data_IF_203439221463
#
_entry.id   IF_203439221463
#
_cell.length_a   1.000
_cell.length_b   1.000
_cell.length_c   1.000
_cell.angle_alpha   90.00
_cell.angle_beta   90.00
_cell.angle_gamma   90.00
#
_symmetry.space_group_name_H-M   'P 1'
#
loop_
_entity.id
_entity.type
_entity.pdbx_description
1 polymer ?
#
# COMPACT_ATOMS: atom_id res chain seq x y z
N UNK A 1 4.20 5.41 3.01
CA UNK A 1 3.54 5.24 1.26
C UNK A 1 2.42 3.98 1.53
N UNK A 2 1.66 3.65 0.51
CA UNK A 2 1.15 2.57 0.31
C UNK A 2 2.45 1.90 -0.64
N UNK A 3 2.56 0.44 -0.52
CA UNK A 3 3.98 -0.31 -1.18
C UNK A 3 2.89 -1.43 -2.27
N UNK A 4 3.02 -1.41 -3.84
CA UNK A 4 2.50 -2.21 -4.02
C UNK A 4 3.10 -2.99 -5.28
N UNK A 5 2.86 -4.31 -5.99
CA UNK A 5 3.54 -4.90 -6.83
C UNK A 5 2.82 -5.28 -7.93
N UNK A 6 3.04 -5.17 -9.01
CA UNK A 6 2.16 -5.71 -10.01
C UNK A 6 1.89 -7.11 -10.14
N UNK A 7 0.57 -7.77 -10.44
CA UNK A 7 0.19 -8.95 -10.71
C UNK A 7 0.70 -9.67 -11.78
N UNK A 8 1.22 -10.96 -11.87
CA UNK A 8 1.87 -11.26 -13.29
C UNK A 8 0.93 -10.89 -14.69
N UNK A 9 1.48 -11.00 -15.18
CA UNK A 9 0.83 -10.92 -16.70
C UNK A 9 0.00 -11.66 -17.22
N UNK A 10 -0.21 -13.06 -16.46
CA UNK A 10 -1.20 -13.78 -17.02
C UNK A 10 -2.13 -13.86 -15.88
N UNK A 11 -2.36 -13.30 -14.44
CA UNK A 11 -3.41 -13.04 -13.94
C UNK A 11 -4.12 -11.92 -14.61
N UNK A 12 -3.18 -11.04 -14.46
CA UNK A 12 -3.82 -9.80 -15.61
C UNK A 12 -4.51 -10.18 -16.90
N UNK A 13 -3.85 -10.86 -17.81
CA UNK A 13 -4.57 -11.40 -18.82
C UNK A 13 -5.99 -12.14 -18.74
N UNK A 14 -5.86 -13.23 -17.68
CA UNK A 14 -6.82 -13.76 -17.15
C UNK A 14 -8.34 -12.73 -17.02
N UNK A 15 -7.85 -11.57 -16.11
CA UNK A 15 -9.20 -10.74 -15.53
C UNK A 15 -9.40 -10.03 -16.52
N UNK A 16 -9.03 -9.23 -17.57
CA UNK A 16 -9.29 -9.12 -18.70
C UNK A 16 -10.04 -9.91 -20.16
N UNK A 17 -9.80 -11.44 -19.89
CA UNK A 17 -10.46 -11.88 -21.26
C UNK A 17 -12.10 -11.28 -21.29
N UNK A 18 -11.69 -11.64 -22.70
CA UNK A 18 -13.13 -11.29 -23.57
C UNK A 18 -13.34 -9.54 -23.35
N UNK A 19 -12.35 -8.67 -22.83
CA UNK A 19 -12.51 -7.70 -23.33
C UNK A 19 -11.40 -7.26 -24.26
N UNK A 20 -12.38 -6.08 -25.03
CA UNK A 20 -11.82 -5.90 -26.49
C UNK A 20 -11.38 -4.34 -26.08
N UNK A 21 -11.28 -3.89 -25.71
CA UNK A 21 -10.84 -2.29 -25.14
C UNK A 21 -10.94 -2.17 -23.70
N UNK A 22 -10.10 -1.45 -22.98
CA UNK A 22 -9.93 -1.39 -21.46
C UNK A 22 -9.09 0.11 -21.36
N UNK A 23 -9.58 0.68 -20.05
CA UNK A 23 -8.68 2.20 -19.62
C UNK A 23 -7.53 1.61 -18.67
N UNK A 24 -7.10 1.70 -18.74
CA UNK A 24 -5.23 1.72 -17.77
C UNK A 24 -5.56 2.43 -17.16
N UNK A 25 -5.34 2.86 -15.59
CA UNK A 25 -5.43 3.56 -14.91
C UNK A 25 -4.16 3.62 -14.17
N UNK A 26 -3.30 4.92 -14.20
CA UNK A 26 -1.94 4.65 -13.38
C UNK A 26 -2.53 5.82 -11.95
N UNK A 27 -1.59 5.15 -10.66
CA UNK A 27 -2.01 6.25 -9.49
C UNK A 27 -0.88 6.85 -9.08
N UNK A 28 -0.43 7.79 -9.41
CA UNK A 28 0.69 9.02 -9.83
C UNK A 28 1.44 9.47 -8.38
N UNK A 29 1.13 8.51 -7.27
CA UNK A 29 1.30 8.80 -5.69
C UNK A 29 2.25 7.79 -5.51
N UNK A 30 1.51 7.40 -4.47
CA UNK A 30 1.94 6.12 -3.57
C UNK A 30 2.57 5.11 -4.62
N UNK A 31 1.67 4.62 -5.20
CA UNK A 31 2.15 3.17 -6.31
C UNK A 31 3.23 3.51 -7.38
N UNK A 32 3.60 5.15 -7.74
CA UNK A 32 4.48 5.62 -8.97
C UNK A 32 6.06 5.36 -7.45
N UNK A 33 5.95 5.98 -6.09
CA UNK A 33 6.93 5.46 -5.79
C UNK A 33 7.71 4.40 -5.02
N UNK A 34 6.75 3.12 -5.55
CA UNK A 34 7.38 1.84 -5.33
C UNK A 34 7.04 1.21 -6.88
N UNK A 35 7.69 1.92 -8.15
CA UNK A 35 7.65 1.51 -9.35
C UNK A 35 6.53 0.77 -10.24
N UNK A 36 5.18 0.77 -9.31
CA UNK A 36 4.22 0.15 -9.69
C UNK A 36 2.98 0.36 -10.20
N UNK A 37 3.01 1.63 -10.86
CA UNK A 37 1.33 2.64 -11.09
C UNK A 37 1.77 4.24 -11.83
N UNK A 38 2.91 4.26 -11.64
CA UNK A 38 2.84 5.41 -12.51
C UNK A 38 2.92 5.54 -13.70
N UNK A 39 3.06 6.64 -14.69
CA UNK A 39 2.69 6.66 -16.14
C UNK A 39 3.51 5.81 -16.89
N UNK A 40 4.94 5.43 -16.58
CA UNK A 40 5.74 5.01 -17.28
C UNK A 40 5.43 3.38 -16.72
N UNK A 41 4.71 3.23 -15.97
CA UNK A 41 4.47 1.49 -15.67
C UNK A 41 3.30 1.17 -16.34
N UNK A 42 2.09 2.15 -16.34
CA UNK A 42 0.71 2.15 -17.08
C UNK A 42 1.14 2.17 -18.50
N UNK A 43 1.88 2.60 -19.39
CA UNK A 43 2.51 2.54 -20.43
C UNK A 43 3.21 0.93 -20.84
N UNK A 44 4.21 0.71 -19.85
CA UNK A 44 4.92 -0.78 -20.44
C UNK A 44 3.80 -1.85 -20.10
N UNK A 45 2.97 -1.72 -18.98
CA UNK A 45 2.03 -2.85 -18.75
C UNK A 45 0.56 -2.84 -20.21
N UNK A 46 0.47 -1.56 -20.70
CA UNK A 46 -0.12 -1.50 -21.65
C UNK A 46 0.56 -2.40 -23.07
N UNK A 47 1.54 -1.96 -23.80
CA UNK A 47 2.52 -2.30 -24.73
C UNK A 47 2.29 -3.68 -24.06
N UNK A 48 2.78 -4.32 -23.07
CA UNK A 48 2.87 -5.76 -22.86
C UNK A 48 1.48 -6.67 -23.62
N UNK A 49 0.26 -5.94 -22.78
CA UNK A 49 -0.80 -6.58 -22.94
C UNK A 49 -1.34 -6.74 -24.74
N UNK A 50 -1.35 -5.55 -25.06
CA UNK A 50 -1.14 -5.37 -26.33
C UNK A 50 -0.43 -6.16 -27.66
N UNK A 51 0.85 -6.40 -26.94
CA UNK A 51 1.72 -7.83 -27.51
C UNK A 51 1.07 -8.81 -27.54
N UNK A 52 0.92 -9.35 -25.84
CA UNK A 52 0.57 -10.84 -25.62
C UNK A 52 -1.05 -10.91 -26.09
N UNK A 53 -1.94 -9.91 -25.93
CA UNK A 53 -2.67 -10.58 -26.83
C UNK A 53 -2.89 -10.50 -28.67
N UNK A 54 -2.20 -9.93 -28.94
CA UNK A 54 -2.00 -9.89 -30.40
C UNK A 54 -1.32 -11.39 -30.86
N UNK A 55 -0.29 -11.77 -30.06
CA UNK A 55 0.07 -13.10 -29.73
C UNK A 55 -0.79 -14.30 -29.98
N UNK A 56 -1.85 -14.20 -29.22
CA UNK A 56 -2.65 -15.25 -28.86
C UNK A 56 -4.20 -15.24 -29.64
N UNK A 57 -3.66 -14.18 -30.72
CA UNK A 57 -4.69 -14.01 -31.96
C UNK A 57 -6.39 -12.61 -31.30
N UNK A 58 -6.13 -12.78 -30.28
CA UNK A 58 -7.34 -11.52 -29.86
C UNK A 58 -7.19 -10.53 -29.06
N UNK A 59 -6.77 -9.55 -30.17
CA UNK A 59 -6.18 -7.96 -30.06
C UNK A 59 -6.58 -7.53 -29.04
N UNK A 60 -6.25 -6.56 -28.13
CA UNK A 60 -6.88 -5.62 -27.10
C UNK A 60 -6.31 -4.02 -27.68
N UNK A 61 -7.45 -2.94 -27.53
CA UNK A 61 -7.27 -2.03 -27.29
C UNK A 61 -7.02 -1.42 -25.92
N UNK A 62 -5.85 -0.11 -25.80
CA UNK A 62 -5.62 0.33 -24.61
C UNK A 62 -6.16 1.62 -24.27
N UNK A 63 -6.48 2.23 -23.90
CA UNK A 63 -6.34 3.70 -23.77
C UNK A 63 -5.32 3.80 -22.43
N UNK A 64 -4.79 4.56 -22.29
CA UNK A 64 -3.82 5.29 -20.92
C UNK A 64 -3.65 6.08 -19.85
N UNK A 65 -4.12 6.64 -18.83
CA UNK A 65 -4.38 7.64 -17.97
C UNK A 65 -3.58 7.14 -16.62
N UNK A 66 -3.38 8.59 -16.47
CA UNK A 66 -2.59 9.01 -15.05
C UNK A 66 -3.18 9.49 -14.17
N UNK A 67 -3.64 9.33 -12.74
CA UNK A 67 -4.10 10.20 -11.94
C UNK A 67 -3.12 10.64 -10.96
N UNK A 68 -3.69 11.49 -10.38
CA UNK A 68 -2.57 11.93 -8.96
C UNK A 68 -3.23 11.00 -7.86
N UNK A 69 -4.30 10.92 -7.90
CA UNK A 69 -4.87 9.59 -6.96
C UNK A 69 -5.67 9.27 -7.50
N UNK A 70 -6.27 8.29 -7.45
CA UNK A 70 -7.45 7.50 -7.24
C UNK A 70 -8.45 7.34 -6.27
N UNK A 71 -8.15 7.27 -5.40
CA UNK A 71 -9.14 7.71 -3.87
C UNK A 71 -9.23 8.90 -3.79
N UNK A 72 -9.10 9.91 -4.87
CA UNK A 72 -9.79 11.36 -4.87
C UNK A 72 -10.81 11.42 -5.68
N UNK A 73 -12.04 11.78 -5.50
CA UNK A 73 -12.93 11.84 -6.28
C UNK A 73 -12.32 12.96 -7.74
N UNK A 74 -11.83 13.69 -7.13
CA UNK A 74 -12.11 15.13 -8.29
C UNK A 74 -10.64 14.66 -9.10
N UNK A 75 -10.41 13.60 -9.01
CA UNK A 75 -9.01 13.28 -9.81
C UNK A 75 -9.96 12.15 -10.80
N UNK A 76 -10.38 11.44 -10.13
CA UNK A 76 -11.71 10.28 -11.17
C UNK A 76 -12.08 10.98 -12.02
N UNK A 77 -12.98 11.93 -11.53
CA UNK A 77 -13.96 13.12 -12.65
C UNK A 77 -13.85 13.32 -14.13
N UNK A 78 -12.28 13.18 -14.65
CA UNK A 78 -11.89 13.66 -15.72
C UNK A 78 -11.49 12.42 -16.32
N UNK A 79 -11.76 10.91 -15.76
CA UNK A 79 -12.15 10.07 -16.81
C UNK A 79 -13.38 9.35 -17.02
N UNK A 80 -14.35 10.11 -17.10
CA UNK A 80 -15.84 9.62 -17.29
C UNK A 80 -16.02 9.78 -18.46
N UNK A 81 -15.16 10.60 -19.56
CA UNK A 81 -15.49 10.18 -20.98
C UNK A 81 -15.01 8.56 -21.31
N UNK A 82 -13.94 8.44 -20.93
CA UNK A 82 -13.10 7.61 -21.39
C UNK A 82 -13.54 6.38 -20.71
N UNK A 83 -13.82 6.32 -19.72
CA UNK A 83 -14.56 5.50 -19.03
C UNK A 83 -15.78 4.71 -19.28
N UNK A 84 -17.11 5.10 -19.81
CA UNK A 84 -17.91 5.19 -20.98
C UNK A 84 -17.65 4.26 -22.26
N UNK A 85 -16.14 4.42 -22.86
CA UNK A 85 -16.16 3.90 -24.11
C UNK A 85 -15.53 2.40 -23.57
N UNK A 86 -14.92 2.37 -22.48
CA UNK A 86 -14.42 1.07 -22.44
C UNK A 86 -15.12 -0.21 -21.71
N UNK A 87 -14.47 -1.37 -22.10
CA UNK A 87 -15.03 -2.62 -21.25
C UNK A 87 -14.83 -2.91 -19.67
N UNK A 88 -13.92 -2.43 -19.73
CA UNK A 88 -13.25 -2.62 -18.19
C UNK A 88 -11.62 -1.16 -18.00
N UNK A 89 -11.83 -1.26 -16.82
CA UNK A 89 -11.01 -0.35 -15.80
C UNK A 89 -10.15 -1.23 -15.69
N UNK A 90 -8.54 -1.32 -15.90
CA UNK A 90 -7.38 -2.02 -15.21
C UNK A 90 -7.03 -0.78 -14.16
N UNK A 91 -7.06 -0.87 -12.96
CA UNK A 91 -5.98 0.13 -12.36
C UNK A 91 -5.28 -0.26 -11.89
N UNK A 92 -4.02 0.70 -12.19
CA UNK A 92 -2.57 0.70 -11.14
C UNK A 92 -2.45 1.36 -9.81
N UNK A 93 -3.76 1.27 -9.23
CA UNK A 93 -3.40 1.92 -7.81
C UNK A 93 -3.37 1.09 -6.40
N UNK A 94 -3.59 1.21 -5.77
CA UNK A 94 -3.40 -0.08 -4.80
C UNK A 94 -5.17 -0.32 -4.15
N UNK A 95 -5.18 -0.91 -3.18
CA UNK A 95 -6.66 -1.76 -3.10
C UNK A 95 -7.56 -0.62 -2.93
N UNK A 96 -7.47 0.61 -2.24
CA UNK A 96 -8.31 1.63 -2.01
C UNK A 96 -8.32 2.47 -3.19
N UNK A 97 -7.71 2.61 -4.51
CA UNK A 97 -8.19 3.32 -5.33
C UNK A 97 -9.09 2.61 -6.62
N UNK A 98 -8.59 0.80 -6.24
CA UNK A 98 -9.32 -0.18 -6.96
C UNK A 98 -11.16 0.40 -6.59
N UNK A 99 -11.44 0.03 -5.41
CA UNK A 99 -12.33 0.39 -4.61
C UNK A 99 -13.23 1.77 -4.86
N UNK A 100 -12.25 2.81 -4.11
CA UNK A 100 -12.67 4.25 -5.59
C UNK A 100 -13.28 4.53 -6.75
N UNK A 101 -12.06 3.86 -7.49
CA UNK A 101 -13.00 3.81 -9.17
C UNK A 101 -14.30 3.01 -9.26
N UNK A 102 -14.21 1.73 -8.46
CA UNK A 102 -15.56 1.02 -8.37
C UNK A 102 -16.98 1.55 -8.37
N UNK A 103 -16.73 2.39 -6.99
CA UNK A 103 -17.52 3.03 -6.76
C UNK A 103 -18.15 4.33 -7.09
N UNK A 104 -17.22 5.35 -8.14
CA UNK A 104 -17.63 6.38 -8.65
C UNK A 104 -17.97 5.78 -10.00
N UNK A 105 -17.45 4.53 -10.51
CA UNK A 105 -17.88 4.12 -11.87
C UNK A 105 -18.91 2.95 -11.58
N UNK A 106 -20.15 2.91 -11.32
CA UNK A 106 -20.79 1.65 -11.06
C UNK A 106 -21.13 0.24 -11.64
N UNK A 107 -21.57 1.06 -12.96
CA UNK A 107 -21.51 -0.04 -14.67
C UNK A 107 -20.60 -0.30 -14.79
N UNK A 108 -19.22 0.10 -14.60
CA UNK A 108 -18.10 -0.40 -14.99
C UNK A 108 -17.02 -1.33 -14.48
N UNK A 109 -16.75 -2.80 -15.26
CA UNK A 109 -16.11 -3.62 -14.55
C UNK A 109 -14.50 -3.00 -14.23
N UNK A 110 -14.35 -3.26 -12.66
CA UNK A 110 -12.82 -2.52 -12.16
C UNK A 110 -12.19 -3.73 -12.05
N UNK A 111 -10.47 -3.70 -12.40
CA UNK A 111 -10.00 -4.82 -11.95
C UNK A 111 -9.04 -4.39 -11.34
N UNK A 112 -8.44 -5.02 -10.46
CA UNK A 112 -7.25 -4.64 -9.71
C UNK A 112 -5.63 -5.28 -10.51
N UNK A 113 -4.76 -4.28 -10.67
CA UNK A 113 -3.70 -4.61 -11.98
C UNK A 113 -2.71 -5.19 -10.31
N UNK A 114 -2.64 -4.41 -9.23
CA UNK A 114 -1.38 -4.69 -8.68
C UNK A 114 -1.97 -5.18 -7.23
N UNK A 115 -1.19 -6.07 -6.31
CA UNK A 115 -0.96 -6.55 -4.67
C UNK A 115 -0.70 -5.34 -4.05
N UNK A 116 -1.69 -5.06 -3.10
CA UNK A 116 -1.36 -3.76 -1.96
C UNK A 116 -0.64 -4.91 -1.12
N UNK A 117 0.82 -4.76 -0.63
CA UNK A 117 1.51 -5.36 0.67
C UNK A 117 1.53 -4.75 1.26
N UNK A 118 1.65 -3.76 1.81
CA UNK A 118 2.00 -2.69 3.15
C UNK A 118 2.95 -1.69 3.33
N UNK A 119 2.31 -0.87 4.00
CA UNK A 119 2.40 0.89 4.42
C UNK A 119 3.72 0.53 4.78
N UNK A 120 4.55 1.51 4.03
CA UNK A 120 6.31 0.87 3.88
C UNK A 120 6.75 2.65 3.92
N UNK A 121 8.33 2.46 3.49
CA UNK A 121 9.19 3.40 3.18
C UNK A 121 10.28 2.90 2.55
N UNK A 122 10.37 3.47 1.15
CA UNK A 122 11.94 2.81 0.87
C UNK A 122 13.35 3.55 1.50
N UNK A 123 13.98 2.31 1.46
CA UNK A 123 15.12 2.38 2.59
C UNK A 123 16.16 2.87 1.42
N UNK A 124 16.50 1.92 0.17
CA UNK A 124 17.25 1.82 -1.11
C UNK A 124 16.13 1.84 -1.90
N UNK A 125 16.94 2.53 -3.65
CA UNK A 125 16.01 2.37 -4.74
C UNK A 125 15.55 0.36 -4.62
N UNK A 126 14.62 0.30 -5.31
CA UNK A 126 14.13 -0.86 -5.08
C UNK A 126 14.20 -1.33 -3.75
N UNK A 127 13.93 -1.24 -2.74
CA UNK A 127 14.17 -1.52 -1.78
C UNK A 127 12.96 -0.76 -1.07
N UNK A 128 11.78 -1.87 -0.60
CA UNK A 128 10.70 -0.82 0.45
C UNK A 128 10.67 -1.81 2.04
N UNK A 129 10.34 -0.97 2.87
CA UNK A 129 10.58 -1.90 4.16
C UNK A 129 9.22 -1.70 4.95
N UNK A 130 8.20 -2.41 5.46
CA UNK A 130 7.09 -2.17 6.24
C UNK A 130 7.86 -1.34 7.55
N UNK A 131 7.01 -0.11 7.98
CA UNK A 131 6.93 0.74 8.79
C UNK A 131 5.50 1.41 9.61
N UNK A 132 4.81 0.75 8.79
CA UNK A 132 3.24 0.81 10.00
C UNK A 132 2.07 -0.04 9.69
N UNK A 133 1.54 -0.31 10.54
CA UNK A 133 0.55 -1.05 10.86
C UNK A 133 -1.31 -0.52 10.54
N UNK A 134 -1.32 0.91 10.10
CA UNK A 134 -1.87 1.58 10.82
C UNK A 134 -3.03 1.56 11.92
N UNK A 135 -2.29 1.00 12.66
CA UNK A 135 -3.40 0.46 14.05
C UNK A 135 -4.67 1.51 14.67
N UNK A 136 -4.32 2.64 14.51
CA UNK A 136 -5.09 3.50 15.02
C UNK A 136 -4.90 4.18 16.49
N UNK A 137 -4.02 3.70 16.83
CA UNK A 137 -3.54 4.37 18.28
C UNK A 137 -1.68 4.86 18.26
N UNK A 138 -1.36 5.51 18.13
CA UNK A 138 0.12 5.13 17.83
C UNK A 138 1.08 5.76 18.93
N UNK A 139 2.10 4.97 19.06
CA UNK A 139 2.88 5.02 20.27
C UNK A 139 4.00 5.76 19.97
N UNK A 140 4.27 6.25 19.00
CA UNK A 140 5.93 6.47 18.33
C UNK A 140 6.85 7.69 19.17
N UNK A 141 5.71 8.38 19.69
CA UNK A 141 6.30 9.41 20.84
C UNK A 141 7.35 8.86 21.93
N UNK A 142 6.92 7.39 22.11
CA UNK A 142 7.49 6.76 23.66
C UNK A 142 8.85 5.89 23.15
N UNK A 143 8.61 5.28 21.73
CA UNK A 143 9.52 4.66 21.32
C UNK A 143 10.70 5.32 20.02
N UNK A 144 10.97 6.49 20.40
CA UNK A 144 11.88 7.26 19.57
C UNK A 144 11.72 7.10 17.71
N UNK A 145 10.48 6.81 17.59
CA UNK A 145 9.90 7.20 16.14
C UNK A 145 10.22 5.50 15.54
N UNK A 146 10.34 4.27 16.02
CA UNK A 146 10.56 3.04 15.93
C UNK A 146 8.98 2.34 16.12
N UNK A 147 8.28 1.94 15.05
CA UNK A 147 7.05 1.03 15.32
C UNK A 147 6.97 -0.07 16.23
N UNK A 148 7.05 -0.76 17.24
CA UNK A 148 7.51 -2.23 17.95
C UNK A 148 6.05 -2.83 17.53
N UNK A 149 5.00 -2.38 16.87
CA UNK A 149 4.16 -3.07 16.04
C UNK A 149 4.48 -3.35 14.75
N UNK A 150 5.03 -2.85 14.30
CA UNK A 150 5.24 -3.08 12.58
C UNK A 150 6.14 -3.43 12.65
N UNK A 151 7.73 -3.01 13.35
CA UNK A 151 8.85 -3.51 13.05
C UNK A 151 9.65 -4.71 14.11
N UNK A 152 8.43 -5.02 14.72
CA UNK A 152 9.07 -6.36 15.93
C UNK A 152 8.11 -7.15 15.45
N UNK A 153 8.62 -8.87 14.92
CA UNK A 153 8.07 -9.65 14.80
C UNK A 153 7.11 -10.24 15.75
N UNK A 154 7.00 -10.10 16.90
CA UNK A 154 6.08 -10.31 17.71
C UNK A 154 5.39 -9.43 17.97
N UNK A 155 5.09 -7.81 17.76
CA UNK A 155 4.37 -6.90 17.85
C UNK A 155 4.45 -6.42 19.16
N UNK A 156 5.45 -6.48 19.92
CA UNK A 156 5.81 -6.68 21.64
C UNK A 156 5.67 -4.76 21.57
N UNK A 157 4.31 -4.12 22.58
CA UNK A 157 4.92 -3.29 23.31
C UNK A 157 5.90 -2.74 24.39
N UNK A 158 6.51 -3.77 24.88
CA UNK A 158 7.37 -3.79 25.81
C UNK A 158 8.01 -4.95 25.79
N UNK A 159 9.73 -4.19 25.33
CA UNK A 159 10.61 -5.34 25.22
C UNK A 159 11.83 -4.68 25.83
N UNK A 160 13.11 -5.71 25.74
CA UNK A 160 12.73 -6.80 24.70
C UNK A 160 12.69 -8.03 24.83
N UNK A 161 12.36 -8.98 23.84
CA UNK A 161 11.82 -10.24 24.37
C UNK A 161 12.61 -11.25 25.27
N UNK A 162 14.07 -10.97 25.24
CA UNK A 162 15.23 -12.34 25.44
C UNK A 162 15.61 -13.12 24.37
N UNK A 163 14.81 -12.77 22.98
CA UNK A 163 15.11 -13.87 21.49
C UNK A 163 16.28 -12.62 20.99
N UNK A 164 16.39 -11.59 21.46
CA UNK A 164 17.20 -10.78 20.51
C UNK A 164 19.02 -11.26 21.04
N UNK A 165 19.69 -11.12 19.73
CA UNK A 165 20.99 -11.44 20.17
C UNK A 165 21.71 -10.38 19.44
N UNK A 166 23.11 -9.89 20.02
CA UNK A 166 23.87 -9.00 19.34
C UNK A 166 23.16 -7.77 18.48
N UNK A 167 21.75 -7.49 18.87
CA UNK A 167 21.14 -6.33 18.51
C UNK A 167 20.22 -7.01 17.17
N UNK A 168 20.59 -8.26 16.46
CA UNK A 168 19.33 -8.87 15.88
C UNK A 168 18.53 -9.98 16.08
N UNK A 169 17.19 -9.85 15.27
CA UNK A 169 16.36 -10.64 15.71
C UNK A 169 16.53 -12.15 16.04
N UNK A 170 15.59 -13.33 17.01
CA UNK A 170 15.84 -14.79 16.60
C UNK A 170 15.24 -15.33 15.41
N UNK A 171 14.06 -14.11 14.75
CA UNK A 171 13.79 -15.19 13.69
C UNK A 171 14.47 -15.40 12.14
N UNK A 172 15.65 -14.05 12.28
CA UNK A 172 16.29 -14.00 10.88
C UNK A 172 17.42 -13.31 11.36
N UNK A 173 18.69 -13.67 11.48
CA UNK A 173 20.06 -12.61 11.76
C UNK A 173 20.51 -11.71 10.65
N UNK A 174 19.61 -11.86 10.12
CA UNK A 174 20.00 -10.38 9.03
C UNK A 174 19.35 -9.46 9.48
N UNK A 175 17.70 -9.73 10.24
CA UNK A 175 17.22 -8.62 10.81
C UNK A 175 17.33 -7.92 11.98
N UNK A 176 17.33 -6.87 11.97
CA UNK A 176 17.83 -5.74 13.22
C UNK A 176 16.22 -6.18 14.17
N UNK A 177 16.70 -6.18 15.63
CA UNK A 177 15.53 -6.30 16.68
C UNK A 177 15.09 -5.02 16.73
N UNK A 178 13.70 -4.65 16.36
CA UNK A 178 12.82 -3.15 16.58
C UNK A 178 13.33 -2.30 17.77
N UNK A 179 13.26 -3.63 19.15
CA UNK A 179 13.77 -2.82 20.56
C UNK A 179 15.29 -2.72 20.71
N UNK A 180 16.11 -3.19 20.31
CA UNK A 180 17.83 -2.86 20.05
C UNK A 180 17.49 -1.19 19.08
N UNK A 181 16.87 -0.91 18.09
CA UNK A 181 17.27 -0.04 17.57
C UNK A 181 16.43 1.44 18.36
N UNK A 182 15.07 0.82 19.04
CA UNK A 182 14.67 1.62 20.10
C UNK A 182 15.30 2.25 21.10
N UNK A 183 16.12 1.64 21.71
CA UNK A 183 17.07 1.65 22.95
C UNK A 183 18.06 2.41 22.55
N UNK A 184 18.81 2.20 21.24
CA UNK A 184 19.86 2.82 20.78
C UNK A 184 19.62 4.12 20.24
N UNK A 185 18.33 4.40 20.01
CA UNK A 185 17.56 5.98 19.42
C UNK A 185 17.12 6.55 20.60
N UNK A 186 16.58 6.21 21.68
CA UNK A 186 16.64 6.64 22.87
C UNK A 186 17.56 6.80 23.92
N UNK A 187 18.84 6.00 23.93
CA UNK A 187 19.90 6.26 24.69
C UNK A 187 20.24 7.98 23.65
N UNK A 188 20.36 7.89 21.87
CA UNK A 188 21.10 8.89 22.17
C UNK A 188 20.53 9.94 21.99
N UNK A 189 19.08 10.30 21.60
CA UNK A 189 18.53 11.52 22.12
C UNK A 189 18.09 11.79 23.98
N UNK A 190 19.06 10.85 24.58
CA UNK A 190 19.11 11.12 26.68
C UNK A 190 17.76 10.90 26.74
N UNK A 191 16.48 10.29 26.45
CA UNK A 191 15.19 9.87 26.53
C UNK A 191 14.71 8.29 27.14
N UNK A 192 16.14 7.86 27.63
CA UNK A 192 15.87 6.01 28.40
C UNK A 192 14.81 6.18 29.21
N UNK A 193 14.36 6.90 29.99
CA UNK A 193 13.48 6.94 31.17
C UNK A 193 12.59 6.51 30.34
N UNK A 194 11.84 6.89 29.23
CA UNK A 194 10.52 6.41 28.34
C UNK A 194 10.52 4.94 28.28
N UNK A 195 11.92 4.15 28.35
CA UNK A 195 11.42 2.65 28.93
C UNK A 195 11.58 2.28 30.31
N UNK A 196 11.58 2.93 31.00
CA UNK A 196 11.14 2.21 32.46
C UNK A 196 9.34 2.69 32.59
N UNK A 197 8.98 3.16 31.62
CA UNK A 197 6.86 3.36 31.37
C UNK A 197 6.39 1.83 31.07
N UNK A 198 5.95 1.10 31.59
CA UNK A 198 5.04 0.77 31.27
C UNK A 198 3.68 0.70 30.07
N UNK A 199 4.00 0.57 28.85
CA UNK A 199 2.33 0.38 28.07
C UNK A 199 1.93 -0.20 28.09
N UNK A 200 0.54 0.28 28.74
CA UNK A 200 -0.43 -1.04 28.57
C UNK A 200 -0.96 -1.65 27.52
N UNK A 201 -1.77 -2.97 27.50
CA UNK A 201 -1.88 -3.69 26.14
C UNK A 201 -2.99 -2.72 25.44
N UNK A 202 -2.46 -2.82 24.37
CA UNK A 202 -3.13 -1.86 23.10
C UNK A 202 -4.52 -2.06 23.10
N UNK A 203 -5.43 -1.00 22.83
CA UNK A 203 -6.69 -1.36 22.90
C UNK A 203 -7.15 -1.34 21.49
N UNK A 204 -7.28 -2.75 20.77
CA UNK A 204 -7.40 -3.25 19.30
C UNK A 204 -9.36 -2.89 18.59
N UNK A 205 -9.79 -2.62 18.93
CA UNK A 205 -10.93 -1.98 19.03
C UNK A 205 -11.35 -1.07 18.19
N UNK A 206 -10.41 -0.27 18.06
CA UNK A 206 -9.95 0.84 17.18
C UNK A 206 -9.55 0.58 15.98
N UNK A 207 -8.77 -0.97 16.36
CA UNK A 207 -8.49 -1.53 15.44
C UNK A 207 -8.61 -2.15 14.11
N UNK A 208 -8.26 -2.90 13.04
CA UNK A 208 -9.07 -3.90 12.45
C UNK A 208 -9.55 -4.52 12.89
N UNK A 209 -9.19 -5.43 13.94
CA UNK A 209 -9.85 -6.40 14.67
C UNK A 209 -11.76 -6.11 15.05
N UNK A 210 -11.76 -4.62 15.39
CA UNK A 210 -13.36 -4.10 15.81
C UNK A 210 -13.94 -4.20 14.41
N UNK A 211 -13.55 -4.14 13.46
CA UNK A 211 -14.15 -3.38 12.25
C UNK A 211 -13.96 -2.25 11.38
N UNK A 212 -14.66 -2.71 10.24
CA UNK A 212 -14.35 -1.61 9.36
C UNK A 212 -14.40 0.19 10.32
N UNK A 213 -13.18 0.74 10.10
CA UNK A 213 -13.21 2.14 10.90
C UNK A 213 -13.33 3.33 10.41
N UNK A 214 -14.19 4.22 11.07
CA UNK A 214 -14.26 5.48 10.54
C UNK A 214 -13.86 6.69 11.10
N UNK A 215 -13.35 7.69 10.37
CA UNK A 215 -13.05 8.68 11.38
C UNK A 215 -13.73 9.67 11.29
N UNK A 216 -14.49 10.26 11.99
CA UNK A 216 -15.17 11.59 11.51
C UNK A 216 -14.94 12.82 12.22
N UNK A 217 -15.07 14.36 11.84
CA UNK A 217 -14.55 15.66 12.14
C UNK A 217 -15.80 16.01 11.87
N UNK A 218 -16.98 16.14 13.07
CA UNK A 218 -17.78 16.70 12.67
C UNK A 218 -17.15 18.51 12.75
N UNK A 219 -16.49 18.77 13.15
CA UNK A 219 -16.34 20.09 12.71
C UNK A 219 -15.57 20.86 11.44
N UNK A 220 -15.74 19.70 10.16
CA UNK A 220 -15.44 19.72 8.98
C UNK A 220 -16.54 19.07 8.36
N UNK A 221 -17.71 18.87 9.04
CA UNK A 221 -18.52 18.35 8.11
C UNK A 221 -19.37 19.52 7.75
N UNK A 222 -20.02 19.96 6.41
CA UNK A 222 -20.85 21.13 6.15
C UNK A 222 -22.40 20.74 6.21
#
# INVERSE_FOLDING_TARGET
>A
MIVAEQKSLDEIKGMIAGCKRILIVGCGTCTTVCFAGGEKEVGILAAELRMARKLDGDPIETVERTVQRQCEWEYLDPLVEEVERVDAILSLGCGIGVQALAERFPDKIVLPALNTKFLGLPVEQGVWSERCQACGDCILDKTGGICPIARCSKSLLNGPCGGSQNGKCEINPELDCAWQLIYDRLKALGRLDLLAEIIPPKDWSTARHGGPRQVVREDLRL
#
